data_IF_004763883706
#
_entry.id   IF_004763883706
#
_cell.length_a   1.000
_cell.length_b   1.000
_cell.length_c   1.000
_cell.angle_alpha   90.00
_cell.angle_beta   90.00
_cell.angle_gamma   90.00
#
_symmetry.space_group_name_H-M   'P 1'
#
loop_
_entity.id
_entity.type
_entity.pdbx_description
1 polymer ?
#
# COMPACT_ATOMS: atom_id res chain seq x y z
N UNK A 1 -2.69 29.41 16.83
CA UNK A 1 -2.18 29.67 15.82
C UNK A 1 -0.63 30.50 15.85
N UNK A 2 0.61 30.05 15.72
CA UNK A 2 1.25 30.52 16.41
C UNK A 2 1.97 31.34 15.01
N UNK A 3 1.95 30.71 14.07
CA UNK A 3 1.93 31.73 12.68
C UNK A 3 1.37 31.76 11.82
N UNK A 4 0.01 32.45 10.81
CA UNK A 4 -0.93 31.96 10.15
C UNK A 4 0.03 31.89 8.48
N UNK A 5 1.19 31.98 8.41
CA UNK A 5 1.61 32.48 7.18
C UNK A 5 2.47 31.46 6.77
N UNK A 6 3.65 30.46 8.35
CA UNK A 6 4.13 29.79 8.35
C UNK A 6 2.75 28.16 8.12
N UNK A 7 1.51 28.44 8.34
CA UNK A 7 0.46 27.48 8.54
C UNK A 7 0.16 27.08 7.21
N UNK A 8 -0.11 28.06 6.39
CA UNK A 8 -0.53 27.76 5.26
C UNK A 8 0.25 27.59 4.31
N UNK A 9 1.90 27.93 4.58
CA UNK A 9 2.94 27.03 3.89
C UNK A 9 2.47 25.81 3.81
N UNK A 10 2.50 25.04 5.37
CA UNK A 10 2.62 23.89 5.82
C UNK A 10 1.68 23.12 5.01
N UNK A 11 0.64 23.79 4.88
CA UNK A 11 -0.89 23.07 4.55
C UNK A 11 -0.91 22.94 2.87
N UNK A 12 -0.03 23.93 2.73
CA UNK A 12 -0.13 23.53 1.11
C UNK A 12 1.06 22.52 0.71
N UNK A 13 2.01 22.12 1.25
CA UNK A 13 2.93 21.55 1.33
C UNK A 13 1.96 19.86 1.95
N UNK A 14 1.31 19.60 3.03
CA UNK A 14 0.90 18.68 3.12
C UNK A 14 -0.02 17.95 1.92
N UNK A 15 -1.19 19.05 1.18
CA UNK A 15 -1.59 18.27 0.51
C UNK A 15 -0.94 18.08 -0.86
N UNK A 16 0.38 18.75 -0.91
CA UNK A 16 0.83 18.11 -1.96
C UNK A 16 1.57 16.65 -1.61
N UNK A 17 1.89 16.28 -0.58
CA UNK A 17 2.08 15.09 0.08
C UNK A 17 1.11 14.12 -0.31
N UNK A 18 -0.65 14.16 0.03
CA UNK A 18 -1.59 13.45 0.06
C UNK A 18 -1.88 13.62 -1.48
N UNK A 19 -1.79 14.77 -2.10
CA UNK A 19 -1.92 14.40 -3.61
C UNK A 19 -0.94 13.09 -4.51
N UNK A 20 0.35 13.43 -4.23
CA UNK A 20 0.96 12.38 -4.15
C UNK A 20 0.74 10.77 -3.98
N UNK A 21 0.95 10.81 -2.68
CA UNK A 21 0.23 9.36 -2.20
C UNK A 21 -1.28 9.30 -3.15
N UNK A 22 -1.84 9.59 -3.38
CA UNK A 22 -3.34 9.77 -4.46
C UNK A 22 -2.98 9.24 -5.37
N UNK A 23 -2.36 9.58 -6.06
CA UNK A 23 -1.67 9.28 -7.73
C UNK A 23 -0.74 8.16 -7.19
N UNK A 24 -0.09 8.15 -6.30
CA UNK A 24 1.23 6.63 -6.60
C UNK A 24 0.35 5.91 -6.07
N UNK A 25 -0.31 5.63 -4.75
CA UNK A 25 -1.82 4.43 -4.61
C UNK A 25 -2.49 3.47 -5.84
N UNK A 26 -2.96 4.72 -6.67
CA UNK A 26 -3.58 4.13 -7.71
C UNK A 26 -3.13 3.73 -9.01
N UNK A 27 -1.49 4.12 -8.79
CA UNK A 27 -0.81 3.39 -9.89
C UNK A 27 0.33 2.16 -9.47
N UNK A 28 0.50 1.50 -8.02
CA UNK A 28 0.36 1.09 -7.17
C UNK A 28 -0.13 0.28 -7.63
N UNK A 29 -1.78 0.19 -7.74
CA UNK A 29 -2.59 -0.40 -7.65
C UNK A 29 -3.05 -1.61 -9.07
N UNK A 30 -2.36 -0.47 -9.98
CA UNK A 30 -2.12 -1.13 -11.45
C UNK A 30 -1.01 -2.59 -11.40
N UNK A 31 0.20 -2.16 -10.52
CA UNK A 31 1.50 -2.97 -11.08
C UNK A 31 0.77 -3.92 -9.69
N UNK A 32 -0.07 -4.06 -9.02
CA UNK A 32 0.05 -5.27 -7.76
C UNK A 32 -1.23 -6.22 -8.59
N UNK A 33 -1.92 -5.48 -9.52
CA UNK A 33 -3.37 -6.30 -10.28
C UNK A 33 -2.14 -7.21 -11.14
N UNK A 34 -1.56 -6.33 -12.22
CA UNK A 34 -0.47 -6.94 -13.07
C UNK A 34 -0.19 -8.19 -12.34
N UNK A 35 1.08 -8.24 -11.23
CA UNK A 35 1.16 -9.36 -10.39
C UNK A 35 0.14 -10.44 -10.05
N UNK A 36 -0.78 -9.81 -9.29
CA UNK A 36 -1.82 -10.87 -8.95
C UNK A 36 -2.12 -11.91 -10.49
N UNK A 37 -2.59 -11.28 -11.72
CA UNK A 37 -2.99 -11.54 -12.84
C UNK A 37 -1.79 -12.65 -13.01
N UNK A 38 -0.24 -12.37 -13.16
CA UNK A 38 0.70 -13.31 -13.28
C UNK A 38 0.85 -14.28 -11.93
N UNK A 39 0.47 -14.46 -11.51
CA UNK A 39 0.18 -15.40 -10.16
C UNK A 39 -0.41 -16.14 -10.50
N UNK A 40 -2.13 -15.96 -10.70
CA UNK A 40 -3.64 -16.58 -11.12
C UNK A 40 -3.16 -17.65 -12.41
N UNK A 41 -2.18 -16.86 -13.35
CA UNK A 41 -2.20 -17.80 -14.63
C UNK A 41 -0.99 -18.78 -14.71
N UNK A 42 -0.24 -18.23 -13.25
CA UNK A 42 1.40 -19.56 -12.80
C UNK A 42 -0.10 -20.51 -12.12
N UNK A 43 -0.47 -20.41 -10.64
CA UNK A 43 -1.05 -21.14 -10.36
C UNK A 43 -1.91 -21.92 -11.19
N UNK A 44 -2.50 -21.76 -11.90
CA UNK A 44 -3.52 -22.72 -12.96
C UNK A 44 -2.76 -23.29 -13.72
N UNK A 45 -1.58 -23.37 -14.48
CA UNK A 45 -0.43 -23.59 -14.87
C UNK A 45 -0.37 -25.21 -13.87
N UNK A 46 -0.19 -24.96 -13.11
CA UNK A 46 0.79 -25.95 -12.02
C UNK A 46 -0.54 -26.78 -11.81
N UNK A 47 -1.54 -26.24 -10.94
CA UNK A 47 -2.79 -26.88 -10.86
C UNK A 47 -3.00 -27.93 -12.37
N UNK A 48 -2.97 -27.46 -13.30
CA UNK A 48 -3.01 -28.04 -15.31
C UNK A 48 -1.64 -29.47 -15.43
N UNK A 49 -0.79 -29.15 -14.97
CA UNK A 49 0.23 -29.71 -14.90
C UNK A 49 0.17 -31.11 -14.23
N UNK A 50 0.35 -30.44 -12.59
CA UNK A 50 -0.12 -31.73 -11.72
C UNK A 50 -1.07 -32.62 -11.76
N UNK A 51 -2.23 -31.90 -12.36
CA UNK A 51 -3.04 -32.75 -12.46
C UNK A 51 -3.12 -34.12 -14.23
N UNK A 52 -2.07 -33.36 -14.51
CA UNK A 52 -1.52 -34.04 -15.77
C UNK A 52 -1.14 -34.86 -16.07
N UNK A 53 -0.07 -34.73 -14.69
CA UNK A 53 1.41 -35.32 -14.36
C UNK A 53 1.43 -36.87 -15.77
N UNK A 54 0.45 -37.80 -15.08
CA UNK A 54 0.41 -38.87 -16.06
C UNK A 54 0.88 -38.58 -17.04
N UNK A 55 -0.08 -37.94 -18.08
CA UNK A 55 -0.27 -37.96 -19.20
C UNK A 55 1.19 -37.06 -20.02
N UNK A 56 1.70 -36.23 -19.28
CA UNK A 56 3.03 -35.54 -18.81
C UNK A 56 3.81 -36.84 -19.42
N UNK A 57 4.10 -37.50 -18.26
CA UNK A 57 5.18 -38.57 -18.13
C UNK A 57 4.85 -39.96 -19.41
N UNK A 58 3.91 -40.24 -19.69
CA UNK A 58 3.71 -41.01 -21.01
C UNK A 58 4.36 -40.54 -22.18
N UNK A 59 3.47 -38.77 -22.86
CA UNK A 59 4.22 -38.48 -23.84
C UNK A 59 5.77 -38.04 -23.46
N UNK A 60 6.83 -38.33 -22.89
CA UNK A 60 7.75 -37.28 -22.31
C UNK A 60 7.87 -36.32 -22.35
N UNK A 61 7.18 -35.08 -22.41
CA UNK A 61 6.67 -33.60 -22.44
C UNK A 61 7.05 -32.68 -21.01
N UNK A 62 7.92 -33.15 -20.52
CA UNK A 62 8.74 -32.96 -19.31
C UNK A 62 9.05 -31.63 -19.32
N UNK A 63 10.08 -31.80 -20.56
CA UNK A 63 10.90 -29.97 -20.66
C UNK A 63 10.24 -29.05 -21.55
N UNK A 64 9.24 -29.40 -22.07
CA UNK A 64 8.24 -28.50 -22.84
C UNK A 64 7.29 -28.15 -21.71
N UNK A 65 7.01 -28.87 -20.56
CA UNK A 65 6.10 -27.75 -19.59
C UNK A 65 7.29 -27.72 -18.46
N UNK A 66 8.62 -28.06 -18.09
CA UNK A 66 9.38 -27.09 -17.69
C UNK A 66 9.66 -25.51 -17.97
N UNK A 67 9.63 -25.72 -19.43
CA UNK A 67 10.08 -24.58 -20.00
C UNK A 67 8.43 -23.46 -19.79
N UNK A 68 7.16 -23.93 -20.20
CA UNK A 68 6.30 -23.34 -19.59
C UNK A 68 5.75 -22.87 -18.46
N UNK A 69 6.26 -23.94 -17.92
CA UNK A 69 6.74 -23.09 -16.18
C UNK A 69 7.56 -22.03 -15.94
N UNK A 70 8.96 -21.95 -16.59
CA UNK A 70 9.76 -20.95 -16.53
C UNK A 70 9.23 -19.69 -17.08
N UNK A 71 8.41 -19.67 -18.38
CA UNK A 71 8.25 -18.74 -19.01
C UNK A 71 7.26 -17.50 -18.03
N UNK A 72 6.39 -18.25 -17.32
CA UNK A 72 5.00 -17.87 -16.47
C UNK A 72 5.84 -17.05 -15.08
N UNK A 73 6.78 -18.06 -15.09
CA UNK A 73 7.56 -17.75 -13.51
C UNK A 73 8.81 -16.30 -13.67
N UNK A 74 9.14 -16.32 -14.52
CA UNK A 74 9.68 -14.96 -15.62
C UNK A 74 8.79 -14.08 -15.55
N UNK A 75 7.87 -14.19 -16.01
CA UNK A 75 6.72 -13.08 -16.41
C UNK A 75 5.99 -12.64 -14.57
N UNK A 76 5.75 -13.53 -13.78
CA UNK A 76 5.37 -12.99 -12.62
C UNK A 76 7.13 -12.39 -11.93
N UNK A 77 7.90 -13.03 -12.09
CA UNK A 77 9.13 -12.41 -11.74
C UNK A 77 9.28 -10.79 -11.84
N UNK A 78 9.21 -10.41 -13.28
CA UNK A 78 9.16 -9.30 -14.02
C UNK A 78 8.15 -8.79 -13.00
N UNK A 79 6.45 -8.79 -13.28
CA UNK A 79 5.66 -7.96 -12.81
C UNK A 79 5.58 -7.86 -11.30
N UNK A 80 6.31 -8.85 -10.77
CA UNK A 80 6.30 -9.08 -8.91
C UNK A 80 7.22 -7.90 -8.84
N UNK A 81 8.53 -7.73 -9.46
CA UNK A 81 9.42 -6.79 -9.58
C UNK A 81 8.93 -5.63 -9.81
N UNK A 82 8.27 -5.33 -10.39
CA UNK A 82 7.55 -3.80 -10.85
C UNK A 82 6.88 -2.98 -9.99
N UNK A 83 6.23 -3.85 -9.14
CA UNK A 83 4.74 -3.89 -8.33
C UNK A 83 5.78 -3.75 -6.61
N UNK A 84 6.26 -4.30 -6.42
CA UNK A 84 7.49 -4.17 -5.33
C UNK A 84 8.18 -3.04 -5.10
N UNK A 85 9.09 -2.88 -6.18
CA UNK A 85 10.05 -1.58 -6.37
C UNK A 85 9.10 -0.73 -6.47
N UNK A 86 8.17 -0.21 -7.31
CA UNK A 86 7.39 0.77 -7.19
C UNK A 86 6.87 0.93 -5.91
N UNK A 87 6.46 0.12 -5.05
CA UNK A 87 5.62 0.42 -3.37
C UNK A 87 6.65 0.47 -2.93
N UNK A 88 7.65 0.23 -2.84
CA UNK A 88 8.77 0.54 -1.96
C UNK A 88 10.20 2.00 -2.17
N UNK A 89 9.69 2.48 -3.88
CA UNK A 89 9.83 3.98 -3.76
C UNK A 89 8.70 5.24 -3.37
N UNK A 90 7.76 4.56 -2.45
CA UNK A 90 6.90 5.67 -1.90
C UNK A 90 7.14 6.16 -0.67
N UNK A 91 7.31 5.09 0.39
CA UNK A 91 7.62 5.98 1.03
C UNK A 91 9.34 6.98 1.39
N UNK A 92 10.18 6.27 0.93
CA UNK A 92 11.55 7.29 0.66
C UNK A 92 11.02 8.40 -0.16
N UNK A 93 10.18 8.54 -0.99
CA UNK A 93 9.65 9.81 -1.72
C UNK A 93 8.93 10.85 -0.85
N UNK A 94 8.02 10.03 -0.23
CA UNK A 94 7.51 10.75 0.86
C UNK A 94 7.92 11.59 1.92
N UNK A 95 8.62 10.68 2.38
CA UNK A 95 10.15 11.14 3.12
C UNK A 95 10.83 12.45 3.14
N UNK A 96 10.96 12.53 1.11
CA UNK A 96 11.99 13.59 0.72
C UNK A 96 11.03 14.71 0.90
N UNK A 97 9.93 14.47 0.39
CA UNK A 97 8.96 15.95 0.43
C UNK A 97 8.66 16.37 2.03
N UNK A 98 8.83 15.15 2.54
CA UNK A 98 8.47 15.83 4.28
C UNK A 98 9.67 16.80 4.77
N UNK A 99 11.22 16.31 4.25
CA UNK A 99 11.92 17.32 4.50
C UNK A 99 11.96 18.51 3.76
N UNK A 100 11.77 18.52 2.43
CA UNK A 100 11.49 19.74 1.62
C UNK A 100 10.49 20.59 2.27
N UNK A 101 9.42 20.01 2.72
CA UNK A 101 8.46 20.98 3.72
C UNK A 101 9.24 21.40 5.11
N UNK A 102 9.53 20.81 5.44
CA UNK A 102 10.59 21.43 6.44
C UNK A 102 11.47 22.27 6.31
N UNK A 103 12.55 21.93 5.24
CA UNK A 103 13.49 22.98 4.73
C UNK A 103 12.56 24.60 4.23
N UNK A 104 11.59 24.03 3.37
CA UNK A 104 10.40 25.69 3.24
C UNK A 104 10.27 26.39 4.47
N UNK A 105 9.66 25.55 5.01
CA UNK A 105 9.47 26.09 6.47
C UNK A 105 10.00 26.79 7.72
N UNK A 106 11.67 26.29 7.88
CA UNK A 106 12.70 26.90 8.23
C UNK A 106 13.49 28.18 7.25
N UNK A 107 13.55 28.65 6.22
CA UNK A 107 13.97 29.33 5.51
C UNK A 107 12.88 30.33 5.99
N UNK A 108 11.65 30.27 5.22
CA UNK A 108 10.82 31.10 5.71
C UNK A 108 10.27 31.73 6.85
N UNK A 109 10.48 30.79 8.22
CA UNK A 109 10.27 31.40 9.40
C UNK A 109 11.30 32.02 10.09
N UNK A 110 12.70 31.70 9.45
CA UNK A 110 13.57 32.59 9.10
C UNK A 110 13.79 33.92 9.01
N UNK A 111 13.45 33.94 7.84
CA UNK A 111 13.03 35.32 6.89
C UNK A 111 11.85 36.24 7.84
N UNK A 112 10.82 36.05 8.22
CA UNK A 112 9.85 36.29 9.37
C UNK A 112 10.47 36.60 10.73
N UNK A 113 10.96 35.82 11.26
CA UNK A 113 12.15 36.48 12.30
C UNK A 113 13.15 37.32 11.74
N UNK A 114 14.04 37.57 10.67
CA UNK A 114 14.51 38.43 10.29
C UNK A 114 13.76 39.69 10.72
N UNK A 115 12.93 39.76 9.98
CA UNK A 115 11.92 40.89 9.76
C UNK A 115 10.62 41.41 11.05
N UNK A 116 11.38 40.21 12.44
CA UNK A 116 10.33 41.14 13.58
C UNK A 116 8.74 40.61 13.48
N UNK A 117 8.23 39.56 12.29
CA UNK A 117 7.35 39.12 12.40
C UNK A 117 7.04 37.81 13.02
N UNK A 118 8.09 37.52 13.60
CA UNK A 118 7.88 35.65 13.85
C UNK A 118 8.97 35.94 15.63
N UNK A 119 8.77 35.83 16.48
CA UNK A 119 9.64 34.76 17.57
C UNK A 119 10.36 33.78 16.93
N UNK A 120 11.62 33.85 17.68
CA UNK A 120 13.05 32.49 17.32
C UNK A 120 12.54 30.88 17.82
N UNK A 121 11.65 31.32 19.41
CA UNK A 121 10.93 30.47 20.06
C UNK A 121 9.80 29.69 19.58
N UNK A 122 9.21 30.65 18.79
CA UNK A 122 7.72 30.08 18.14
C UNK A 122 8.52 29.42 16.76
N UNK A 123 9.49 29.54 16.01
CA UNK A 123 9.84 29.01 14.69
C UNK A 123 10.11 27.76 15.44
N UNK A 124 11.25 27.32 16.45
CA UNK A 124 11.69 26.44 16.88
C UNK A 124 10.61 25.38 17.17
N UNK A 125 9.54 25.66 17.80
CA UNK A 125 8.08 24.97 18.48
C UNK A 125 7.30 24.80 17.15
N UNK A 126 6.69 25.57 16.25
CA UNK A 126 6.71 25.27 15.10
C UNK A 126 7.37 24.01 14.18
N UNK A 127 8.57 24.25 14.11
CA UNK A 127 9.70 23.03 12.95
C UNK A 127 9.26 21.87 14.07
N UNK A 128 8.88 21.59 15.33
CA UNK A 128 8.53 20.45 15.68
C UNK A 128 7.47 19.94 15.52
N UNK A 129 6.55 21.13 15.80
CA UNK A 129 5.13 20.54 15.16
C UNK A 129 5.07 19.88 13.34
N UNK A 130 5.28 20.59 12.65
CA UNK A 130 5.74 19.96 11.53
C UNK A 130 6.52 18.84 11.03
N UNK A 131 7.06 18.63 11.94
CA UNK A 131 7.76 17.30 11.89
C UNK A 131 6.93 16.11 12.38
N UNK A 132 6.16 16.20 13.90
CA UNK A 132 5.47 15.74 14.18
C UNK A 132 4.04 15.37 13.01
N UNK A 133 3.51 16.50 12.99
CA UNK A 133 2.02 16.18 11.70
C UNK A 133 2.09 15.18 10.88
N UNK A 134 3.35 14.47 10.40
CA UNK A 134 3.28 13.60 9.33
C UNK A 134 2.85 12.11 9.97
N UNK A 135 3.37 11.82 11.24
CA UNK A 135 2.78 10.89 12.27
C UNK A 135 1.03 10.46 12.39
N UNK A 136 0.34 11.54 12.64
CA UNK A 136 -1.21 11.37 12.88
C UNK A 136 -1.38 10.93 11.75
N UNK A 137 -1.43 11.22 10.79
CA UNK A 137 -1.85 11.17 8.96
C UNK A 137 -1.54 9.29 8.47
N UNK A 138 -0.35 8.91 8.94
CA UNK A 138 -0.48 7.73 8.76
C UNK A 138 -0.77 6.78 10.19
N UNK A 139 -1.09 7.15 11.05
CA UNK A 139 -1.93 6.79 12.15
C UNK A 139 -3.26 6.52 11.91
N UNK A 140 -4.30 7.31 11.65
CA UNK A 140 -5.05 7.60 10.60
C UNK A 140 -5.50 6.52 9.35
N UNK A 141 -4.47 6.48 8.55
CA UNK A 141 -3.97 5.76 7.47
C UNK A 141 -4.46 4.35 7.80
N UNK A 142 -3.59 3.64 9.02
CA UNK A 142 -3.55 2.63 9.29
C UNK A 142 -4.81 1.84 10.19
N UNK A 143 -5.68 2.63 10.86
CA UNK A 143 -6.68 2.86 11.36
C UNK A 143 -7.90 2.65 10.96
N UNK A 144 -8.09 3.42 9.68
CA UNK A 144 -8.55 3.40 8.38
C UNK A 144 -8.72 1.85 7.85
N UNK A 145 -7.50 1.41 7.25
CA UNK A 145 -6.91 -0.18 7.19
C UNK A 145 -7.98 -1.21 7.80
N UNK A 146 -7.11 -1.07 9.08
CA UNK A 146 -7.83 -1.77 10.53
C UNK A 146 -9.59 -2.35 10.46
N UNK A 147 -10.23 -0.72 10.28
CA UNK A 147 -11.63 -0.98 10.61
C UNK A 147 -11.70 -1.48 9.14
N UNK A 148 -11.91 -1.33 8.20
CA UNK A 148 -11.91 -2.15 6.91
C UNK A 148 -11.76 -3.59 7.00
N UNK A 149 -10.73 -4.17 7.20
CA UNK A 149 -10.40 -5.46 8.02
C UNK A 149 -11.58 -5.94 8.66
N UNK A 150 -11.51 -5.32 9.87
CA UNK A 150 -12.38 -5.66 11.10
C UNK A 150 -13.63 -5.77 10.39
N UNK A 151 -14.05 -4.84 9.69
CA UNK A 151 -15.62 -4.84 9.03
C UNK A 151 -15.70 -5.81 8.11
N UNK A 152 -15.04 -6.30 7.13
CA UNK A 152 -15.12 -7.38 6.36
C UNK A 152 -14.97 -9.05 6.93
N UNK A 153 -13.90 -9.01 8.15
CA UNK A 153 -14.08 -9.84 9.27
C UNK A 153 -15.48 -10.62 9.73
N UNK A 154 -16.05 -9.39 10.23
CA UNK A 154 -17.05 -8.98 11.26
C UNK A 154 -18.34 -9.36 10.14
N UNK A 155 -18.12 -9.11 8.84
CA UNK A 155 -19.54 -9.82 7.76
C UNK A 155 -19.25 -11.24 7.72
N UNK A 156 -18.10 -11.48 7.60
CA UNK A 156 -18.16 -13.26 7.34
C UNK A 156 -18.34 -13.43 8.49
N UNK A 157 -18.33 -13.28 9.39
CA UNK A 157 -18.81 -13.99 11.25
C UNK A 157 -20.00 -14.34 11.23
N UNK A 158 -20.99 -12.50 10.51
CA UNK A 158 -22.36 -12.90 10.68
C UNK A 158 -22.92 -13.56 9.58
N UNK A 159 -22.29 -13.83 8.70
CA UNK A 159 -22.83 -14.51 7.38
C UNK A 159 -22.67 -15.94 8.03
N UNK A 160 -21.56 -16.41 8.56
CA UNK A 160 -21.46 -18.13 8.63
C UNK A 160 -23.02 -18.10 10.28
N UNK A 161 -23.12 -16.81 11.27
CA UNK A 161 -23.97 -17.32 12.56
C UNK A 161 -25.32 -17.41 11.57
N UNK A 162 -25.92 -16.49 10.25
CA UNK A 162 -26.92 -16.55 9.72
C UNK A 162 -26.87 -17.53 8.93
N UNK A 163 -26.09 -18.75 8.80
CA UNK A 163 -26.36 -20.41 8.55
C UNK A 163 -27.69 -20.89 8.68
N UNK A 164 -28.65 -21.51 8.44
CA UNK A 164 -29.40 -22.69 9.48
C UNK A 164 -28.43 -23.83 9.50
N UNK A 165 -29.13 -23.84 11.00
CA UNK A 165 -28.32 -25.24 11.22
C UNK A 165 -28.85 -26.49 10.56
N UNK A 166 -27.33 -27.48 10.45
CA UNK A 166 -28.27 -28.35 9.82
C UNK A 166 -28.71 -29.63 10.81
N UNK A 167 -30.52 -29.68 10.19
CA UNK A 167 -31.22 -30.71 10.54
C UNK A 167 -30.90 -31.93 10.51
N UNK A 168 -30.56 -32.85 11.41
CA UNK A 168 -30.11 -33.89 11.71
C UNK A 168 -31.27 -34.66 11.61
N UNK A 169 -31.93 -34.99 10.41
CA UNK A 169 -33.05 -35.98 10.33
C UNK A 169 -32.70 -37.37 10.16
N UNK A 170 -31.09 -37.57 10.07
CA UNK A 170 -30.64 -39.10 10.33
C UNK A 170 -31.42 -40.43 11.01
N UNK A 171 -32.19 -41.07 10.37
CA UNK A 171 -32.62 -42.09 10.91
C UNK A 171 -31.63 -43.33 10.88
N UNK A 172 -30.71 -43.55 11.41
CA UNK A 172 -30.01 -44.74 11.45
C UNK A 172 -30.79 -45.98 12.15
N UNK A 173 -31.37 -46.49 11.58
CA UNK A 173 -32.41 -48.11 11.59
C UNK A 173 -31.09 -49.44 11.82
#
# INVERSE_FOLDING_TARGET
ILNWQLTIITLVCDAAIVLYARYSGARSKRFFAAQQASLGDLDGYIEEMVSGQKVIKVFNREAANVAGFTCRNDELRRTGTAAVSYANSMVPMTVVIGYVNYAIVAVAGGMLCIKGLSDVGALASYLVFVRQAAMPINQFTQLGNFLLNALAGAERLFAAMDLEPEVDEGCVE
#
